data_IF_729946725768
#
_entry.id   IF_729946725768
#
_cell.length_a   1.000
_cell.length_b   1.000
_cell.length_c   1.000
_cell.angle_alpha   90.00
_cell.angle_beta   90.00
_cell.angle_gamma   90.00
#
_symmetry.space_group_name_H-M   'P 1'
#
loop_
_entity.id
_entity.type
_entity.pdbx_description
1 polymer ?
#
# COMPACT_ATOMS: atom_id res chain seq x y z
N UNK A 1 0.45 -63.91 46.90
CA UNK A 1 -0.42 -63.37 45.90
C UNK A 1 -0.44 -64.09 44.62
N UNK A 2 -1.57 -64.23 44.29
CA UNK A 2 -1.87 -64.99 42.87
C UNK A 2 -2.12 -63.89 42.15
N UNK A 3 -0.56 -64.49 40.89
CA UNK A 3 -1.09 -63.38 39.41
C UNK A 3 -1.94 -63.73 38.51
N UNK A 4 -2.71 -64.30 39.17
CA UNK A 4 -3.94 -64.20 38.09
C UNK A 4 -5.21 -63.19 38.68
N UNK A 5 -4.79 -62.70 39.51
CA UNK A 5 -6.13 -61.44 40.22
C UNK A 5 -5.48 -60.16 40.18
N UNK A 6 -4.00 -60.02 39.72
CA UNK A 6 -3.53 -58.82 39.46
C UNK A 6 -4.00 -58.85 37.50
N UNK A 7 -3.59 -59.61 37.00
CA UNK A 7 -3.80 -59.70 35.32
C UNK A 7 -5.62 -59.26 35.14
N UNK A 8 -6.28 -59.46 35.97
CA UNK A 8 -7.72 -59.01 36.08
C UNK A 8 -8.47 -57.66 36.57
N UNK A 9 -7.37 -57.20 37.20
CA UNK A 9 -7.08 -55.58 37.48
C UNK A 9 -7.83 -54.63 36.81
N UNK A 10 -8.50 -54.09 37.01
CA UNK A 10 -9.19 -52.81 35.78
C UNK A 10 -8.07 -51.88 35.53
N UNK A 11 -7.51 -51.37 36.88
CA UNK A 11 -6.00 -50.62 37.00
C UNK A 11 -4.83 -51.15 36.28
N UNK A 12 -4.75 -52.53 35.89
CA UNK A 12 -3.47 -52.96 34.93
C UNK A 12 -3.86 -52.64 33.71
N UNK A 13 -5.22 -53.04 33.28
CA UNK A 13 -5.61 -52.78 32.19
C UNK A 13 -5.57 -51.36 31.46
N UNK A 14 -5.82 -50.49 32.52
CA UNK A 14 -5.80 -48.66 32.07
C UNK A 14 -4.55 -48.24 32.09
N UNK A 15 -3.41 -48.76 32.97
CA UNK A 15 -2.22 -48.21 32.61
C UNK A 15 -1.28 -49.17 31.33
N UNK A 16 -1.61 -50.22 31.20
CA UNK A 16 -1.47 -51.01 29.39
C UNK A 16 -2.02 -50.44 28.41
N UNK A 17 -3.42 -49.82 28.17
CA UNK A 17 -3.68 -49.27 27.34
C UNK A 17 -3.32 -47.97 27.47
N UNK A 18 -3.16 -46.98 28.55
CA UNK A 18 -2.51 -45.84 28.54
C UNK A 18 -0.88 -45.86 27.70
N UNK A 19 -0.58 -47.20 28.10
CA UNK A 19 1.16 -47.22 28.08
C UNK A 19 0.82 -47.62 26.27
N UNK A 20 0.27 -48.28 25.88
CA UNK A 20 0.35 -48.49 24.48
C UNK A 20 -0.32 -47.24 23.70
N UNK A 21 -1.32 -46.63 24.28
CA UNK A 21 -1.57 -45.15 23.41
C UNK A 21 -0.86 -44.24 23.50
N UNK A 22 0.32 -43.87 24.52
CA UNK A 22 1.58 -43.16 24.44
C UNK A 22 2.85 -44.00 23.86
N UNK A 23 2.62 -45.00 23.53
CA UNK A 23 3.94 -45.71 22.72
C UNK A 23 3.38 -45.48 21.46
N UNK A 24 2.08 -45.89 21.02
CA UNK A 24 1.57 -45.10 19.44
C UNK A 24 2.00 -44.05 19.22
N UNK A 25 1.65 -42.94 19.84
CA UNK A 25 1.86 -41.55 19.80
C UNK A 25 3.30 -41.55 19.70
N UNK A 26 4.32 -41.86 20.51
CA UNK A 26 5.54 -41.69 20.50
C UNK A 26 6.18 -42.35 18.79
N UNK A 27 5.68 -43.14 18.26
CA UNK A 27 6.07 -43.94 17.11
C UNK A 27 5.43 -43.10 15.76
N UNK A 28 4.17 -42.39 15.87
CA UNK A 28 3.31 -41.62 14.87
C UNK A 28 3.78 -40.11 14.96
N UNK A 29 4.11 -39.49 16.36
CA UNK A 29 4.40 -38.60 16.21
C UNK A 29 5.71 -38.09 15.64
N UNK A 30 5.47 -36.75 14.57
CA UNK A 30 7.00 -36.44 13.42
C UNK A 30 7.85 -36.08 14.70
N UNK A 31 9.22 -36.35 13.62
CA UNK A 31 10.37 -36.66 14.27
C UNK A 31 10.50 -35.03 15.10
N UNK A 32 10.22 -34.07 14.72
CA UNK A 32 10.13 -32.64 15.40
C UNK A 32 9.64 -32.77 16.69
N UNK A 33 9.30 -33.41 17.23
CA UNK A 33 9.10 -33.59 18.76
C UNK A 33 10.05 -33.28 19.47
N UNK A 34 11.60 -33.96 18.93
CA UNK A 34 12.73 -33.93 19.94
C UNK A 34 14.02 -33.47 18.81
N UNK A 35 13.79 -32.12 18.27
CA UNK A 35 15.37 -31.69 18.69
C UNK A 35 15.34 -31.36 19.95
N UNK A 36 16.85 -31.67 20.54
CA UNK A 36 17.65 -30.93 21.86
C UNK A 36 17.16 -29.63 22.45
N UNK A 37 16.82 -28.84 22.90
CA UNK A 37 16.64 -27.53 23.47
C UNK A 37 17.85 -27.24 23.19
N UNK A 38 18.49 -26.05 22.03
CA UNK A 38 19.29 -25.53 22.33
C UNK A 38 18.96 -24.26 23.55
N UNK A 39 19.53 -24.49 24.84
CA UNK A 39 18.80 -23.74 26.00
C UNK A 39 20.01 -22.63 26.47
N UNK A 40 21.26 -22.66 25.55
CA UNK A 40 22.30 -21.45 25.18
C UNK A 40 21.52 -20.18 24.56
N UNK A 41 21.55 -19.06 24.87
CA UNK A 41 21.53 -17.47 24.19
C UNK A 41 22.81 -17.63 24.28
N UNK A 42 23.44 -17.38 22.61
CA UNK A 42 24.29 -16.66 22.29
C UNK A 42 24.37 -15.52 21.76
N UNK A 43 25.24 -14.69 22.36
CA UNK A 43 24.85 -13.05 21.77
C UNK A 43 26.43 -12.60 21.25
N UNK A 44 26.12 -12.75 20.06
CA UNK A 44 27.52 -12.00 19.20
C UNK A 44 28.19 -11.08 19.53
N UNK A 45 29.18 -10.51 19.24
CA UNK A 45 30.20 -9.09 19.68
C UNK A 45 29.59 -8.12 18.40
N UNK A 46 29.40 -8.50 17.02
CA UNK A 46 28.40 -8.04 16.19
C UNK A 46 27.34 -7.41 16.64
N UNK A 47 26.64 -8.33 17.18
CA UNK A 47 24.99 -7.94 17.93
C UNK A 47 24.93 -6.89 18.81
N UNK A 48 26.02 -6.79 19.88
CA UNK A 48 26.30 -6.13 20.72
C UNK A 48 26.64 -4.60 20.53
N UNK A 49 27.64 -4.92 19.63
CA UNK A 49 28.04 -3.74 18.71
C UNK A 49 27.19 -3.01 18.35
N UNK A 50 25.89 -3.60 17.17
CA UNK A 50 25.05 -2.96 16.47
C UNK A 50 23.72 -2.25 17.54
N UNK A 51 23.50 -3.26 18.79
CA UNK A 51 22.83 -2.51 19.83
C UNK A 51 23.37 -0.88 20.82
N UNK A 52 24.75 -1.42 21.24
CA UNK A 52 25.67 0.20 21.29
C UNK A 52 25.00 0.91 20.27
N UNK A 53 25.67 0.99 18.87
CA UNK A 53 25.41 2.11 17.70
C UNK A 53 24.25 2.71 18.14
N UNK A 54 23.10 1.74 17.56
CA UNK A 54 21.42 2.13 17.91
C UNK A 54 21.22 3.03 19.37
N UNK A 55 21.53 2.74 20.45
CA UNK A 55 21.67 3.62 21.37
C UNK A 55 22.85 4.84 21.40
N UNK A 56 23.85 4.58 20.50
CA UNK A 56 24.29 6.00 20.24
C UNK A 56 23.35 6.97 19.38
N UNK A 57 23.08 6.32 18.32
CA UNK A 57 22.18 7.19 17.38
C UNK A 57 20.69 7.99 17.64
N UNK A 58 20.03 7.10 19.23
CA UNK A 58 19.12 7.57 19.70
C UNK A 58 19.77 9.16 20.41
N UNK A 59 20.62 8.38 21.34
CA UNK A 59 20.61 8.97 22.43
C UNK A 59 21.35 10.15 22.56
N UNK A 60 22.89 10.14 21.28
CA UNK A 60 23.72 10.93 20.95
C UNK A 60 24.57 10.17 21.90
N UNK A 61 25.12 9.85 22.97
CA UNK A 61 26.02 9.12 23.38
C UNK A 61 26.49 7.44 23.59
N UNK A 62 27.42 7.32 24.41
CA UNK A 62 26.95 5.54 24.44
C UNK A 62 26.26 5.11 25.59
N UNK A 63 26.54 3.79 25.73
CA UNK A 63 25.12 3.86 26.89
C UNK A 63 26.66 3.61 28.29
N UNK A 64 25.84 3.77 29.73
CA UNK A 64 26.53 3.57 30.32
C UNK A 64 26.60 1.87 30.52
N UNK A 65 26.82 1.16 32.31
CA UNK A 65 27.21 -0.17 32.49
C UNK A 65 26.30 -0.45 32.49
N UNK A 66 25.24 0.37 33.56
CA UNK A 66 23.99 -0.35 33.44
C UNK A 66 22.65 -0.43 32.43
N UNK A 67 23.17 0.43 31.69
CA UNK A 67 21.67 0.49 30.73
C UNK A 67 22.42 -0.12 29.31
N UNK A 68 24.09 -1.09 29.21
CA UNK A 68 24.35 -1.96 28.57
C UNK A 68 23.77 -3.30 29.03
N UNK A 69 23.93 -3.69 30.41
CA UNK A 69 22.93 -4.71 31.02
C UNK A 69 22.12 -4.19 30.42
N UNK A 70 20.81 -3.64 31.15
CA UNK A 70 19.78 -3.50 30.45
C UNK A 70 19.50 -3.92 29.16
N UNK A 71 19.70 -3.72 28.10
CA UNK A 71 19.99 -3.60 26.37
C UNK A 71 20.09 -5.33 26.32
N UNK A 72 21.38 -5.96 27.05
CA UNK A 72 21.38 -7.26 26.82
C UNK A 72 20.57 -8.18 27.51
N UNK A 73 19.62 -7.69 28.81
CA UNK A 73 18.67 -8.56 29.16
C UNK A 73 17.53 -8.15 28.23
N UNK A 74 17.10 -7.41 28.16
CA UNK A 74 16.07 -6.98 26.55
C UNK A 74 16.38 -7.93 25.92
N UNK A 75 17.12 -8.12 24.95
CA UNK A 75 17.36 -8.85 24.29
C UNK A 75 17.23 -10.13 24.52
N UNK A 76 18.05 -10.52 25.57
CA UNK A 76 17.49 -11.93 26.28
C UNK A 76 15.90 -12.24 26.29
N UNK A 77 15.44 -11.59 26.74
CA UNK A 77 13.41 -11.38 27.23
C UNK A 77 13.44 -11.77 25.97
N UNK A 78 13.26 -10.95 24.63
CA UNK A 78 12.56 -10.46 23.25
C UNK A 78 13.17 -12.25 22.94
N UNK A 79 14.84 -12.73 23.05
CA UNK A 79 14.67 -14.33 22.35
C UNK A 79 14.01 -15.54 22.74
N UNK A 80 14.25 -15.63 24.42
CA UNK A 80 13.58 -16.69 25.03
C UNK A 80 12.00 -16.49 24.78
N UNK A 81 11.16 -15.00 24.50
CA UNK A 81 9.62 -14.86 24.05
C UNK A 81 9.46 -15.66 23.02
N UNK A 82 10.45 -15.11 22.10
CA UNK A 82 9.82 -16.09 20.77
C UNK A 82 10.43 -17.34 20.36
N UNK A 83 11.70 -17.67 21.12
CA UNK A 83 11.48 -19.26 21.04
C UNK A 83 10.50 -19.85 22.15
N UNK A 84 9.90 -19.83 22.49
CA UNK A 84 8.81 -20.24 23.36
C UNK A 84 7.45 -20.12 22.61
N UNK A 85 7.58 -19.17 22.18
CA UNK A 85 6.04 -18.89 21.19
C UNK A 85 6.46 -19.72 19.95
N UNK A 86 7.28 -19.67 19.52
CA UNK A 86 7.08 -20.79 18.65
C UNK A 86 7.39 -22.34 18.64
N UNK A 87 7.62 -22.61 20.10
CA UNK A 87 7.98 -23.94 20.57
C UNK A 87 6.55 -24.31 20.58
N UNK A 88 5.28 -23.32 21.29
CA UNK A 88 3.94 -23.36 21.31
C UNK A 88 3.09 -22.98 20.28
N UNK A 89 4.44 -22.50 18.66
CA UNK A 89 3.18 -22.58 17.60
C UNK A 89 2.03 -21.62 17.59
N UNK A 90 2.91 -20.59 18.68
CA UNK A 90 1.94 -18.85 18.44
C UNK A 90 1.93 -18.43 17.27
N UNK A 91 2.58 -18.95 15.98
CA UNK A 91 2.72 -18.29 14.58
C UNK A 91 1.71 -19.05 13.84
N UNK A 92 1.14 -20.44 13.93
CA UNK A 92 0.36 -21.42 13.49
C UNK A 92 -0.78 -20.58 13.41
N UNK A 93 -1.21 -20.13 11.86
CA UNK A 93 -2.51 -19.85 11.90
C UNK A 93 -2.68 -18.99 11.58
N UNK A 94 -2.06 -17.83 12.38
CA UNK A 94 -2.12 -16.04 12.73
C UNK A 94 -1.44 -15.43 11.33
N UNK A 95 -2.67 -14.73 10.47
CA UNK A 95 -2.73 -14.03 9.43
C UNK A 95 -1.76 -13.10 9.67
N UNK A 96 -1.71 -12.29 10.59
CA UNK A 96 -0.92 -11.17 10.59
C UNK A 96 0.68 -11.69 10.68
N UNK A 97 1.10 -12.62 11.40
CA UNK A 97 2.73 -13.22 11.28
C UNK A 97 2.49 -13.86 10.12
N UNK A 98 1.72 -14.88 8.94
CA UNK A 98 1.81 -14.99 8.02
C UNK A 98 2.14 -13.71 6.95
N UNK A 99 1.36 -12.81 6.99
CA UNK A 99 1.60 -12.06 6.31
C UNK A 99 2.90 -11.18 6.40
N UNK A 100 3.07 -11.05 7.53
CA UNK A 100 4.59 -10.18 7.90
C UNK A 100 5.48 -10.91 7.67
N UNK A 101 5.84 -11.94 7.41
CA UNK A 101 7.05 -13.28 6.84
C UNK A 101 6.55 -13.38 5.29
N UNK A 102 5.45 -13.32 4.47
CA UNK A 102 5.23 -12.64 3.03
C UNK A 102 5.94 -11.45 2.65
N UNK A 103 5.35 -10.18 3.69
CA UNK A 103 6.05 -8.72 3.12
C UNK A 103 8.22 -9.03 3.49
N UNK A 104 8.01 -9.82 4.53
CA UNK A 104 9.66 -9.90 4.24
C UNK A 104 10.75 -10.80 3.30
N UNK A 105 10.04 -11.34 2.94
CA UNK A 105 10.47 -12.34 1.73
C UNK A 105 10.85 -11.46 0.20
N UNK A 106 9.04 -10.02 0.39
CA UNK A 106 9.12 -9.65 -0.58
C UNK A 106 9.74 -8.47 -0.67
N UNK A 107 10.40 -8.27 0.55
CA UNK A 107 11.35 -7.18 0.81
C UNK A 107 12.95 -7.25 0.13
N UNK A 108 13.12 -8.83 0.69
CA UNK A 108 14.60 -9.68 0.28
C UNK A 108 14.41 -9.57 -1.61
N UNK A 109 13.23 -9.51 -1.98
CA UNK A 109 13.32 -10.15 -3.54
C UNK A 109 13.28 -8.68 -4.22
N UNK A 110 12.81 -7.51 -3.77
CA UNK A 110 13.01 -5.88 -4.42
C UNK A 110 14.53 -5.68 -3.97
N UNK A 111 15.04 -5.82 -2.84
CA UNK A 111 16.52 -5.48 -2.23
C UNK A 111 17.82 -5.01 -3.36
N UNK A 112 18.05 -5.74 -4.38
CA UNK A 112 18.67 -5.85 -5.63
C UNK A 112 18.20 -4.07 -5.97
N UNK A 113 16.84 -3.93 -6.48
CA UNK A 113 16.23 -3.18 -6.96
C UNK A 113 16.85 -1.44 -6.43
N UNK A 114 17.19 -1.25 -4.96
CA UNK A 114 17.25 -0.37 -4.54
C UNK A 114 18.77 0.30 -5.22
N UNK A 115 19.43 -0.42 -5.06
CA UNK A 115 21.16 -0.12 -5.56
C UNK A 115 21.34 -0.01 -7.37
N UNK A 116 20.44 -0.42 -8.37
CA UNK A 116 20.35 -0.42 -9.48
C UNK A 116 20.81 1.22 -9.87
N UNK A 117 21.29 1.39 -10.68
CA UNK A 117 21.07 2.54 -11.71
C UNK A 117 21.07 2.08 -13.41
N UNK A 118 19.54 3.07 -13.47
CA UNK A 118 19.44 3.16 -15.07
C UNK A 118 20.54 4.12 -16.36
N UNK A 119 21.33 3.43 -16.45
CA UNK A 119 21.35 4.35 -18.32
C UNK A 119 20.22 5.37 -18.81
N UNK A 120 21.13 6.42 -19.56
CA UNK A 120 20.34 7.52 -20.00
C UNK A 120 19.29 7.55 -20.51
N UNK A 121 19.34 6.60 -21.06
CA UNK A 121 18.36 6.04 -22.68
C UNK A 121 17.45 5.35 -21.82
N UNK A 122 17.69 4.11 -21.03
CA UNK A 122 16.51 3.61 -20.29
C UNK A 122 15.55 4.82 -19.55
N UNK A 123 16.02 5.54 -18.66
CA UNK A 123 15.92 6.35 -17.97
C UNK A 123 14.85 7.42 -19.26
N UNK A 124 15.06 7.53 -20.36
CA UNK A 124 14.68 8.32 -21.48
C UNK A 124 13.26 7.71 -21.80
N UNK A 125 13.48 6.61 -22.34
CA UNK A 125 12.47 5.59 -22.62
C UNK A 125 11.33 5.17 -21.08
N UNK A 126 12.22 5.77 -19.99
CA UNK A 126 10.87 5.05 -18.93
C UNK A 126 10.35 6.41 -18.64
N UNK A 127 10.71 7.47 -18.67
CA UNK A 127 10.34 8.76 -18.89
C UNK A 127 8.85 9.05 -19.88
N UNK A 128 9.82 8.93 -20.80
CA UNK A 128 8.59 8.57 -22.32
C UNK A 128 7.11 8.22 -22.02
N UNK A 129 7.73 6.89 -21.89
CA UNK A 129 6.63 5.46 -21.61
C UNK A 129 5.43 6.04 -20.40
N UNK A 130 5.83 7.45 -19.58
CA UNK A 130 5.40 7.65 -18.32
C UNK A 130 4.95 8.77 -18.54
N UNK A 131 5.03 9.40 -18.85
CA UNK A 131 4.89 11.07 -19.46
C UNK A 131 3.15 11.77 -18.61
N UNK A 132 2.42 11.06 -18.23
CA UNK A 132 1.21 11.20 -18.21
C UNK A 132 1.23 11.72 -16.57
N UNK A 133 1.89 10.78 -15.94
CA UNK A 133 2.24 10.76 -14.48
C UNK A 133 3.26 12.09 -14.37
N UNK A 134 4.02 12.57 -15.02
CA UNK A 134 5.11 13.41 -14.97
C UNK A 134 4.41 14.79 -15.47
N UNK A 135 3.63 15.37 -16.04
CA UNK A 135 2.52 15.99 -17.06
C UNK A 135 2.27 17.02 -15.43
N UNK A 136 2.56 18.16 -15.80
CA UNK A 136 1.62 19.15 -14.90
C UNK A 136 0.16 19.40 -15.39
N UNK A 137 -0.95 19.04 -14.97
CA UNK A 137 -2.04 19.36 -15.29
C UNK A 137 -2.31 20.90 -16.48
N UNK A 138 -3.26 20.68 -17.35
CA UNK A 138 -3.97 21.90 -17.86
C UNK A 138 -4.32 22.78 -16.75
N UNK A 139 -4.38 23.72 -16.74
CA UNK A 139 -5.34 25.07 -15.71
C UNK A 139 -5.98 25.73 -16.68
N UNK A 140 -6.89 25.89 -16.10
CA UNK A 140 -8.25 26.66 -16.16
C UNK A 140 -8.33 27.79 -15.31
N UNK A 141 -8.50 29.43 -15.98
CA UNK A 141 -9.24 30.31 -15.48
C UNK A 141 -10.67 30.61 -15.68
N UNK A 142 -11.31 30.60 -15.11
CA UNK A 142 -12.85 30.90 -15.51
C UNK A 142 -13.64 31.46 -14.46
N UNK A 143 -14.59 32.34 -14.65
CA UNK A 143 -15.79 32.61 -13.94
C UNK A 143 -17.17 32.26 -14.29
N UNK A 144 -18.01 32.12 -13.55
CA UNK A 144 -18.88 30.98 -13.26
C UNK A 144 -20.03 32.02 -12.97
N UNK A 145 -21.13 31.22 -13.06
CA UNK A 145 -22.78 32.23 -12.26
C UNK A 145 -23.33 30.73 -12.49
N UNK A 146 -23.98 30.40 -10.89
CA UNK A 146 -24.73 29.41 -10.83
C UNK A 146 -26.58 29.90 -11.34
N UNK A 147 -26.73 29.17 -11.70
CA UNK A 147 -28.04 29.56 -12.92
C UNK A 147 -29.25 28.90 -11.26
N UNK A 148 -30.62 29.80 -11.18
CA UNK A 148 -31.67 29.10 -10.63
C UNK A 148 -31.74 27.97 -11.56
N UNK A 149 -32.69 26.91 -10.52
CA UNK A 149 -32.75 25.55 -10.22
C UNK A 149 -33.68 25.21 -10.98
N UNK A 150 -34.88 25.79 -11.78
CA UNK A 150 -35.89 26.10 -12.28
C UNK A 150 -35.86 27.11 -13.42
N UNK A 151 -34.47 27.68 -14.12
CA UNK A 151 -34.83 28.40 -15.02
C UNK A 151 -35.08 28.25 -16.29
N UNK A 152 -36.01 28.48 -16.58
CA UNK A 152 -35.93 28.60 -17.93
C UNK A 152 -35.08 28.54 -19.08
N UNK A 153 -35.35 28.40 -20.98
CA UNK A 153 -34.08 28.52 -21.40
C UNK A 153 -34.12 30.41 -21.91
N UNK A 154 -35.46 31.25 -22.30
CA UNK A 154 -35.47 32.47 -22.18
C UNK A 154 -34.88 33.12 -20.75
N UNK A 155 -35.16 32.26 -19.60
CA UNK A 155 -34.19 33.18 -18.45
C UNK A 155 -32.72 33.30 -18.07
N UNK A 156 -31.76 32.02 -18.88
CA UNK A 156 -30.23 31.73 -18.89
C UNK A 156 -30.10 32.31 -20.23
N UNK A 157 -30.81 32.53 -21.28
CA UNK A 157 -30.49 33.66 -22.40
C UNK A 157 -30.52 35.21 -21.89
N UNK A 158 -31.09 35.36 -21.38
CA UNK A 158 -31.76 37.14 -20.88
C UNK A 158 -30.41 37.27 -19.73
N UNK A 159 -30.18 36.05 -19.05
CA UNK A 159 -28.94 36.38 -17.90
C UNK A 159 -27.71 36.29 -18.66
N UNK A 160 -27.25 35.47 -19.83
CA UNK A 160 -26.06 35.22 -20.80
C UNK A 160 -25.92 36.83 -21.41
N UNK A 161 -27.28 37.02 -21.80
CA UNK A 161 -26.81 38.57 -22.43
C UNK A 161 -26.49 39.87 -21.78
N UNK A 162 -27.25 40.04 -20.31
CA UNK A 162 -26.55 40.99 -19.72
C UNK A 162 -24.88 40.07 -19.05
N UNK A 163 -24.51 39.30 -18.67
CA UNK A 163 -23.29 38.69 -18.36
C UNK A 163 -22.53 39.28 -19.62
N UNK A 164 -22.99 39.60 -20.80
CA UNK A 164 -22.29 39.85 -22.08
C UNK A 164 -21.99 41.37 -22.04
N UNK A 165 -23.05 42.21 -21.81
CA UNK A 165 -23.23 43.97 -21.59
C UNK A 165 -22.46 43.89 -19.94
N UNK A 166 -21.63 43.11 -19.38
CA UNK A 166 -20.79 43.61 -18.41
C UNK A 166 -21.65 43.23 -16.77
N UNK A 167 -22.94 43.07 -16.92
CA UNK A 167 -23.28 42.95 -15.46
C UNK A 167 -22.17 42.29 -14.34
N UNK A 168 -22.44 42.32 -13.15
CA UNK A 168 -21.41 41.88 -12.41
C UNK A 168 -21.60 40.16 -12.12
N UNK A 169 -20.73 39.13 -12.60
CA UNK A 169 -21.32 37.85 -12.17
C UNK A 169 -21.49 37.38 -10.71
N UNK A 170 -21.06 38.48 -9.66
CA UNK A 170 -20.89 38.21 -8.00
C UNK A 170 -22.42 38.44 -7.66
N UNK A 171 -23.20 39.15 -8.38
CA UNK A 171 -24.43 39.85 -8.19
C UNK A 171 -25.82 39.33 -8.83
N UNK A 172 -25.57 38.93 -9.71
CA UNK A 172 -26.39 37.50 -10.19
C UNK A 172 -26.58 36.20 -10.24
N UNK A 173 -27.86 35.85 -10.75
CA UNK A 173 -28.13 34.23 -10.67
C UNK A 173 -28.78 34.05 -9.32
N UNK A 174 -28.13 32.26 -8.98
CA UNK A 174 -28.42 31.89 -7.30
C UNK A 174 -27.06 32.28 -6.80
N UNK A 175 -27.87 32.58 -5.65
CA UNK A 175 -26.30 32.17 -4.64
C UNK A 175 -26.04 31.33 -4.05
N UNK A 176 -24.80 31.07 -3.71
CA UNK A 176 -23.93 29.93 -4.05
C UNK A 176 -22.85 30.13 -3.25
N UNK A 177 -21.89 29.43 -2.40
CA UNK A 177 -20.73 29.39 -1.57
C UNK A 177 -19.83 29.41 -2.46
N UNK A 178 -19.63 28.99 -3.65
CA UNK A 178 -18.71 28.57 -4.63
C UNK A 178 -17.82 30.24 -5.31
N UNK A 179 -16.65 30.06 -5.55
CA UNK A 179 -16.04 31.31 -5.90
C UNK A 179 -16.72 31.70 -7.31
N UNK A 180 -16.63 32.51 -7.43
CA UNK A 180 -17.35 33.53 -8.86
C UNK A 180 -16.05 33.05 -9.79
N UNK A 181 -15.13 33.64 -9.31
CA UNK A 181 -13.57 33.80 -10.01
C UNK A 181 -12.92 32.19 -9.49
N UNK A 182 -12.36 31.33 -10.54
CA UNK A 182 -11.21 30.38 -10.38
C UNK A 182 -10.29 30.44 -10.84
N UNK A 183 -9.15 31.05 -10.69
CA UNK A 183 -7.67 30.97 -11.47
C UNK A 183 -6.73 29.89 -11.29
N UNK A 184 -6.06 29.55 -12.39
CA UNK A 184 -5.32 28.57 -12.28
C UNK A 184 -5.43 27.28 -12.25
N UNK A 185 -6.54 26.68 -11.92
CA UNK A 185 -7.38 25.36 -11.24
C UNK A 185 -6.91 24.65 -12.39
N UNK A 186 -6.16 23.51 -11.66
CA UNK A 186 -5.51 22.19 -12.49
C UNK A 186 -7.16 21.19 -12.78
N UNK A 187 -7.14 20.87 -13.97
CA UNK A 187 -8.20 20.39 -14.47
C UNK A 187 -9.31 19.27 -13.84
N UNK A 188 -7.92 18.28 -12.89
CA UNK A 188 -8.57 17.25 -11.46
C UNK A 188 -8.97 17.85 -10.66
N UNK A 189 -8.66 19.37 -10.36
CA UNK A 189 -9.33 20.46 -8.96
C UNK A 189 -10.20 20.90 -9.42
N UNK A 190 -10.52 21.26 -10.61
CA UNK A 190 -12.13 21.52 -10.96
C UNK A 190 -12.80 20.60 -10.93
N UNK A 191 -12.63 19.45 -11.14
CA UNK A 191 -13.58 17.97 -11.58
C UNK A 191 -13.84 17.48 -10.10
N UNK A 192 -13.39 17.71 -8.83
CA UNK A 192 -12.70 17.77 -7.53
C UNK A 192 -14.67 18.70 -6.77
N UNK A 193 -14.45 19.60 -7.34
CA UNK A 193 -15.02 20.68 -6.74
C UNK A 193 -16.64 21.15 -7.73
N UNK A 194 -16.55 20.55 -8.84
CA UNK A 194 -17.78 21.03 -9.67
C UNK A 194 -18.44 19.51 -10.43
N UNK A 195 -17.42 18.58 -10.11
CA UNK A 195 -17.88 16.79 -10.78
C UNK A 195 -17.23 16.58 -11.60
N UNK A 196 -17.11 15.45 -12.28
CA UNK A 196 -16.76 15.11 -13.51
C UNK A 196 -17.32 15.34 -14.52
N UNK A 197 -15.96 15.75 -15.50
CA UNK A 197 -16.47 16.21 -16.95
C UNK A 197 -16.10 17.65 -16.80
N UNK A 198 -16.95 18.49 -15.89
CA UNK A 198 -17.01 19.82 -15.46
C UNK A 198 -15.45 20.46 -16.29
N UNK A 199 -14.73 19.91 -15.90
CA UNK A 199 -13.00 20.62 -16.01
C UNK A 199 -12.73 20.94 -17.78
N UNK A 200 -13.21 19.23 -18.15
CA UNK A 200 -13.13 19.64 -19.32
C UNK A 200 -14.02 20.03 -20.38
N UNK A 201 -14.77 20.31 -19.71
CA UNK A 201 -16.22 21.21 -20.92
C UNK A 201 -15.55 22.90 -20.90
N UNK A 202 -15.52 22.71 -19.64
CA UNK A 202 -14.81 24.35 -19.51
C UNK A 202 -13.60 24.68 -20.63
N UNK A 203 -13.05 23.92 -20.46
CA UNK A 203 -11.74 24.04 -21.39
C UNK A 203 -11.79 23.83 -22.82
N UNK A 204 -13.08 23.39 -23.32
CA UNK A 204 -13.16 23.77 -24.40
C UNK A 204 -14.33 24.83 -24.88
N UNK A 205 -14.49 25.68 -23.93
CA UNK A 205 -15.30 26.92 -24.14
C UNK A 205 -14.46 28.09 -25.34
N UNK A 206 -14.99 28.66 -25.90
CA UNK A 206 -14.36 30.12 -26.35
C UNK A 206 -13.62 30.83 -25.31
N UNK A 207 -12.55 31.26 -25.29
CA UNK A 207 -11.92 32.23 -24.67
C UNK A 207 -12.81 33.68 -24.34
N UNK A 208 -13.07 33.72 -23.26
CA UNK A 208 -13.45 35.41 -23.20
C UNK A 208 -15.24 35.77 -23.36
N UNK A 209 -15.65 34.60 -23.54
CA UNK A 209 -17.22 34.52 -24.22
C UNK A 209 -17.77 33.88 -23.20
N UNK A 210 -19.09 34.36 -22.45
CA UNK A 210 -20.15 33.37 -22.01
C UNK A 210 -20.70 31.82 -22.42
N UNK A 211 -20.26 31.43 -22.07
CA UNK A 211 -21.12 30.00 -22.25
C UNK A 211 -21.97 29.04 -21.47
N UNK A 212 -22.60 28.31 -22.17
CA UNK A 212 -23.81 27.21 -21.18
C UNK A 212 -24.76 26.74 -21.16
N UNK A 213 -25.95 26.69 -21.03
CA UNK A 213 -25.56 25.86 -19.48
C UNK A 213 -24.37 24.90 -19.46
N UNK A 214 -24.00 24.97 -18.49
CA UNK A 214 -22.91 23.85 -18.26
C UNK A 214 -23.49 23.13 -16.89
N UNK A 215 -23.61 22.08 -17.19
CA UNK A 215 -24.03 21.33 -15.43
C UNK A 215 -23.13 20.54 -14.65
N UNK A 216 -23.27 20.83 -13.42
CA UNK A 216 -22.01 20.10 -12.41
C UNK A 216 -22.74 19.31 -11.21
N UNK A 217 -22.47 19.29 -10.36
CA UNK A 217 -23.14 18.52 -8.97
C UNK A 217 -23.61 19.69 -8.22
N UNK A 218 -23.41 20.92 -8.47
CA UNK A 218 -24.30 22.05 -7.80
C UNK A 218 -25.75 22.42 -8.72
N UNK A 219 -25.64 22.11 -9.93
CA UNK A 219 -26.96 22.50 -11.03
C UNK A 219 -25.97 23.03 -12.04
N UNK A 220 -27.31 24.00 -12.97
CA UNK A 220 -26.38 24.31 -14.05
C UNK A 220 -25.64 25.73 -14.12
N UNK A 221 -24.88 26.11 -14.76
CA UNK A 221 -24.07 26.80 -14.46
C UNK A 221 -23.68 27.69 -16.46
N UNK A 222 -23.57 28.87 -15.96
CA UNK A 222 -22.94 30.26 -17.46
C UNK A 222 -21.78 30.22 -16.71
N UNK A 223 -20.48 29.55 -17.83
CA UNK A 223 -18.93 30.01 -17.24
C UNK A 223 -18.16 30.49 -18.66
N UNK A 224 -17.13 31.69 -18.13
CA UNK A 224 -16.64 32.56 -19.17
C UNK A 224 -15.53 31.30 -19.18
N UNK A 225 -14.80 31.35 -19.67
CA UNK A 225 -13.53 30.70 -19.86
C UNK A 225 -12.29 32.34 -19.85
N UNK A 226 -11.79 32.75 -19.06
CA UNK A 226 -10.99 33.23 -18.91
C UNK A 226 -9.31 33.29 -19.48
N UNK A 227 -8.81 31.76 -19.17
CA UNK A 227 -7.73 31.37 -19.38
C UNK A 227 -7.85 29.61 -19.82
N UNK A 228 -6.88 29.63 -20.42
CA UNK A 228 -6.11 28.29 -20.41
C UNK A 228 -4.70 27.92 -20.51
N UNK A 229 -3.67 27.33 -19.82
CA UNK A 229 -2.70 27.37 -19.55
C UNK A 229 -2.57 25.62 -19.43
N UNK A 230 -2.04 25.39 -21.00
CA UNK A 230 -1.61 24.01 -21.58
C UNK A 230 -1.35 22.71 -20.48
N UNK A 231 -1.19 21.56 -20.69
CA UNK A 231 -0.76 20.92 -19.66
C UNK A 231 0.87 20.70 -19.86
N UNK A 232 1.63 20.54 -19.33
CA UNK A 232 3.55 21.04 -19.70
C UNK A 232 4.15 19.72 -18.67
N UNK A 233 4.95 19.10 -19.80
CA UNK A 233 5.53 17.82 -19.42
C UNK A 233 7.10 18.56 -19.07
N UNK A 234 7.52 18.77 -18.07
CA UNK A 234 8.97 18.85 -17.62
C UNK A 234 9.63 18.51 -18.15
N UNK A 235 10.89 18.94 -18.42
CA UNK A 235 12.03 18.04 -19.32
C UNK A 235 12.28 17.00 -18.35
N UNK A 236 13.15 16.06 -18.62
CA UNK A 236 13.26 15.11 -17.59
C UNK A 236 14.52 15.25 -16.99
N UNK A 237 15.57 16.53 -17.07
CA UNK A 237 16.56 17.01 -16.04
C UNK A 237 16.03 17.55 -15.09
N UNK A 238 15.10 18.09 -15.30
CA UNK A 238 14.19 19.10 -13.80
C UNK A 238 13.50 17.85 -13.09
N UNK A 239 13.22 16.75 -13.49
CA UNK A 239 12.83 15.22 -12.39
C UNK A 239 13.37 14.09 -12.15
N UNK A 240 14.91 14.07 -12.75
CA UNK A 240 15.61 13.26 -12.55
C UNK A 240 15.50 12.15 -12.01
N UNK A 241 15.38 12.73 -10.50
CA UNK A 241 16.09 11.87 -9.12
C UNK A 241 14.59 11.17 -9.39
N UNK A 242 13.57 12.00 -9.02
CA UNK A 242 11.91 11.90 -8.97
C UNK A 242 12.20 10.24 -10.13
N UNK A 243 12.41 10.41 -11.29
CA UNK A 243 12.01 9.34 -12.10
C UNK A 243 13.18 7.98 -12.23
N UNK A 244 14.25 8.43 -11.83
CA UNK A 244 15.04 7.41 -11.26
C UNK A 244 14.54 6.36 -10.16
N UNK A 245 13.42 7.09 -9.03
CA UNK A 245 13.03 6.21 -8.01
C UNK A 245 12.11 5.83 -8.09
N UNK A 246 11.09 6.41 -8.87
CA UNK A 246 9.85 5.90 -10.22
C UNK A 246 10.64 4.75 -10.38
N UNK A 247 11.75 4.66 -11.59
CA UNK A 247 12.32 3.76 -12.17
C UNK A 247 12.80 2.21 -11.28
N UNK A 248 13.44 2.65 -10.02
CA UNK A 248 13.86 1.96 -8.76
C UNK A 248 12.62 1.02 -8.76
N UNK A 249 11.46 1.58 -8.37
CA UNK A 249 10.16 0.88 -7.68
C UNK A 249 9.40 0.31 -8.49
N UNK A 250 9.49 0.36 -9.74
CA UNK A 250 8.83 -0.33 -11.01
C UNK A 250 10.16 -1.84 -11.37
N UNK A 251 11.28 -1.44 -11.41
CA UNK A 251 11.97 -2.53 -11.63
C UNK A 251 11.68 -3.67 -10.24
N UNK A 252 11.87 -3.02 -8.73
CA UNK A 252 11.74 -3.55 -7.73
C UNK A 252 10.23 -4.48 -7.58
N UNK A 253 9.43 -3.96 -8.22
CA UNK A 253 8.11 -4.69 -8.51
C UNK A 253 8.20 -5.83 -9.59
N UNK A 254 9.04 -5.84 -10.53
CA UNK A 254 8.97 -6.60 -11.61
C UNK A 254 10.10 -7.63 -10.65
N UNK A 255 10.94 -7.55 -9.94
CA UNK A 255 11.59 -8.79 -9.40
C UNK A 255 11.09 -9.71 -8.42
N UNK A 256 10.17 -8.36 -7.50
CA UNK A 256 9.36 -9.56 -6.57
C UNK A 256 8.27 -10.57 -7.47
N UNK A 257 7.97 -9.85 -8.69
CA UNK A 257 6.84 -10.73 -9.10
C UNK A 257 7.61 -12.05 -9.91
N UNK A 258 9.10 -11.93 -10.48
CA UNK A 258 9.54 -12.93 -11.11
C UNK A 258 10.49 -14.07 -9.55
N UNK A 259 10.53 -13.57 -9.04
CA UNK A 259 10.69 -13.80 -7.22
C UNK A 259 9.85 -15.35 -7.00
N UNK A 260 8.27 -14.51 -7.07
CA UNK A 260 6.90 -14.97 -6.66
C UNK A 260 7.25 -15.76 -7.58
N UNK A 261 6.92 -16.15 -8.61
CA UNK A 261 6.30 -16.93 -9.95
C UNK A 261 7.60 -18.23 -9.74
N UNK A 262 8.80 -18.18 -9.85
CA UNK A 262 10.10 -18.99 -9.39
C UNK A 262 9.65 -19.42 -8.39
N UNK A 263 9.62 -19.17 -7.13
CA UNK A 263 8.83 -19.74 -5.81
C UNK A 263 7.97 -20.75 -5.39
N UNK A 264 7.08 -20.34 -6.85
CA UNK A 264 5.27 -20.73 -7.22
C UNK A 264 5.91 -22.07 -7.95
N UNK A 265 6.82 -21.62 -9.17
CA UNK A 265 7.07 -23.30 -9.58
C UNK A 265 7.45 -24.44 -8.74
N UNK A 266 8.26 -24.27 -7.61
CA UNK A 266 8.49 -25.25 -6.78
C UNK A 266 7.63 -26.32 -5.98
N UNK A 267 6.49 -25.59 -5.86
CA UNK A 267 5.17 -25.85 -5.14
C UNK A 267 4.08 -26.51 -5.85
N UNK A 268 3.53 -27.74 -5.62
CA UNK A 268 2.46 -28.09 -6.37
C UNK A 268 1.10 -27.59 -5.67
N UNK A 269 0.15 -26.73 -6.12
CA UNK A 269 -1.15 -26.82 -5.52
C UNK A 269 -1.63 -27.58 -5.26
N UNK A 270 -2.30 -28.18 -3.71
CA UNK A 270 -3.35 -29.00 -4.14
C UNK A 270 -4.82 -28.78 -3.92
N UNK A 271 -5.45 -28.43 -4.22
CA UNK A 271 -6.57 -28.12 -4.08
C UNK A 271 -7.47 -29.87 -3.82
N UNK A 272 -8.39 -28.62 -2.51
CA UNK A 272 -9.71 -29.44 -2.32
C UNK A 272 -10.48 -30.02 -3.43
N UNK A 273 -10.35 -31.52 -3.43
CA UNK A 273 -11.48 -31.87 -4.35
C UNK A 273 -11.26 -32.23 -5.98
N UNK A 274 -9.56 -32.17 -6.21
CA UNK A 274 -8.98 -32.68 -7.90
C UNK A 274 -8.90 -33.86 -7.58
N UNK A 275 -9.42 -34.86 -6.74
CA UNK A 275 -9.38 -36.08 -7.60
C UNK A 275 -11.04 -36.52 -8.31
N UNK A 276 -10.81 -35.82 -9.52
CA UNK A 276 -11.91 -35.39 -10.22
C UNK A 276 -11.40 -35.40 -11.80
N UNK A 277 -10.24 -36.02 -12.75
CA UNK A 277 -10.02 -35.86 -13.49
C UNK A 277 -9.07 -37.24 -13.92
N UNK A 278 -9.15 -38.66 -13.29
CA UNK A 278 -9.02 -39.68 -14.46
C UNK A 278 -10.25 -39.88 -15.03
N UNK A 279 -10.35 -39.87 -16.75
CA UNK A 279 -10.94 -41.02 -17.05
C UNK A 279 -9.50 -40.82 -18.39
N UNK A 280 -10.07 -42.50 -19.28
CA UNK A 280 -11.10 -42.81 -19.26
C UNK A 280 -10.47 -44.59 -18.70
#
# INVERSE_FOLDING_TARGET
MKIGTILRSPLLHFFVLGGLVFGFYAVTAPPEARAPRDDVLRLTEAEMNRMADSFLAAWGRAPTEAESRGLVRDWAIEEVMVREALALGLDKGDAMIRNRLRTKMEFLAEAPAATMTPDDAALEAYYAQNAAAYARPAQVSFTQVLLPGDATAEEVAALRAELEQGADPGGIGQATMLPTRLEAMAAPAVERVFGGGFGGAVAGLPLSAWSGPLSSGYGQHLVRLDAVEAAQLPPLERLRDTVIADWRSAEARKMRTAFTDELLSRYRLDLPGDDAAEQP
#
